data_IF_779950271328
#
_entry.id   IF_779950271328
#
_cell.length_a   1.000
_cell.length_b   1.000
_cell.length_c   1.000
_cell.angle_alpha   90.00
_cell.angle_beta   90.00
_cell.angle_gamma   90.00
#
_symmetry.space_group_name_H-M   'P 1'
#
loop_
_entity.id
_entity.type
_entity.pdbx_description
1 polymer ?
#
# COMPACT_ATOMS: atom_id res chain seq x y z
N UNK A 1 -7.79 -5.21 21.68
CA UNK A 1 -8.04 -5.13 20.19
C UNK A 1 -8.09 -7.05 20.24
N UNK A 2 -6.56 -7.03 20.58
CA UNK A 2 -6.67 -8.83 20.23
C UNK A 2 -7.29 -9.92 20.89
N UNK A 3 -7.37 -9.48 22.25
CA UNK A 3 -8.81 -10.34 23.27
C UNK A 3 -10.19 -9.85 22.47
N UNK A 4 -10.53 -9.05 21.47
CA UNK A 4 -11.99 -9.05 20.79
C UNK A 4 -11.86 -9.78 19.71
N UNK A 5 -10.76 -10.14 19.11
CA UNK A 5 -11.05 -11.24 17.83
C UNK A 5 -11.26 -12.90 17.96
N UNK A 6 -12.24 -13.16 17.15
CA UNK A 6 -12.70 -14.58 17.05
C UNK A 6 -11.84 -15.52 15.91
N UNK A 7 -10.46 -16.07 16.27
CA UNK A 7 -9.95 -17.10 15.39
C UNK A 7 -10.62 -17.95 14.70
N UNK A 8 -11.89 -18.32 14.62
CA UNK A 8 -12.63 -19.32 14.39
C UNK A 8 -13.85 -18.56 13.31
N UNK A 9 -13.78 -17.42 13.88
CA UNK A 9 -14.74 -16.77 12.53
C UNK A 9 -14.58 -15.32 12.51
N UNK A 10 -14.98 -14.64 11.62
CA UNK A 10 -14.60 -13.39 10.38
C UNK A 10 -15.66 -12.51 11.45
N UNK A 11 -15.47 -11.28 11.52
CA UNK A 11 -16.01 -10.35 11.85
C UNK A 11 -16.87 -9.52 10.95
N UNK A 12 -17.85 -9.20 10.61
CA UNK A 12 -18.57 -8.25 9.26
C UNK A 12 -18.13 -7.04 9.67
N UNK A 13 -17.70 -6.61 8.43
CA UNK A 13 -17.16 -4.94 8.10
C UNK A 13 -18.82 -4.68 7.86
N UNK A 14 -19.45 -4.02 8.85
CA UNK A 14 -20.75 -3.11 9.27
C UNK A 14 -20.59 -1.91 9.08
N UNK A 15 -21.15 -1.74 7.98
CA UNK A 15 -21.16 -0.21 7.45
C UNK A 15 -21.69 1.22 8.59
N UNK A 16 -22.49 0.40 9.24
CA UNK A 16 -22.95 0.95 10.48
C UNK A 16 -22.07 1.57 11.19
N UNK A 17 -20.88 0.80 11.94
CA UNK A 17 -20.08 0.92 12.44
C UNK A 17 -18.93 2.15 12.50
N UNK A 18 -19.28 2.63 11.73
CA UNK A 18 -18.07 3.69 10.90
C UNK A 18 -19.27 4.79 10.06
N UNK A 19 -18.44 6.44 10.06
CA UNK A 19 -19.39 7.78 9.42
C UNK A 19 -18.27 7.77 8.07
N UNK A 20 -18.77 7.77 6.95
CA UNK A 20 -19.00 8.03 5.64
C UNK A 20 -18.40 7.47 4.19
N UNK A 21 -18.12 8.23 3.08
CA UNK A 21 -18.23 7.88 2.02
C UNK A 21 -17.23 8.68 0.89
N UNK A 22 -15.78 7.86 0.46
CA UNK A 22 -14.72 8.15 -0.51
C UNK A 22 -14.47 7.60 -2.12
N UNK A 23 -14.30 8.25 -2.84
CA UNK A 23 -14.30 7.17 -4.43
C UNK A 23 -12.97 6.76 -4.59
N UNK A 24 -13.10 5.96 -5.55
CA UNK A 24 -11.79 4.87 -6.19
C UNK A 24 -10.82 5.91 -6.36
N UNK A 25 -9.66 5.70 -5.58
CA UNK A 25 -8.41 5.72 -5.79
C UNK A 25 -7.81 4.62 -6.58
N UNK A 26 -6.66 5.62 -7.18
CA UNK A 26 -5.69 4.71 -8.41
C UNK A 26 -4.62 3.62 -7.58
N UNK A 27 -4.35 2.77 -8.47
CA UNK A 27 -3.32 2.04 -8.41
C UNK A 27 -2.19 3.04 -8.51
N UNK A 28 -2.14 3.61 -9.37
CA UNK A 28 -1.31 4.76 -10.67
C UNK A 28 -0.61 5.43 -8.53
N UNK A 29 1.00 5.57 -8.72
CA UNK A 29 1.74 6.47 -8.42
C UNK A 29 3.15 5.98 -8.58
N UNK A 30 4.40 6.78 -7.71
CA UNK A 30 5.57 6.02 -7.61
C UNK A 30 6.50 5.89 -6.57
N UNK A 31 7.12 5.11 -6.41
CA UNK A 31 7.89 5.12 -4.82
C UNK A 31 9.40 4.51 -5.46
N UNK A 32 10.36 5.21 -4.72
CA UNK A 32 11.88 5.04 -4.85
C UNK A 32 12.04 4.93 -3.24
N UNK A 33 13.52 4.40 -2.82
CA UNK A 33 14.11 3.94 -1.95
C UNK A 33 15.62 4.45 -2.25
N UNK A 34 16.10 5.36 -1.12
CA UNK A 34 18.07 5.47 -1.54
C UNK A 34 18.68 5.43 0.29
N UNK A 35 19.48 4.95 -0.41
CA UNK A 35 20.75 4.63 0.45
C UNK A 35 21.77 5.11 0.67
N UNK A 36 22.89 6.01 0.84
CA UNK A 36 24.36 6.13 0.76
C UNK A 36 25.02 6.29 1.15
N UNK A 37 26.87 6.60 1.00
CA UNK A 37 27.68 5.34 1.74
C UNK A 37 27.42 5.84 2.77
N UNK A 38 27.19 6.68 3.51
CA UNK A 38 27.17 7.32 5.40
C UNK A 38 26.30 6.30 5.80
N UNK A 39 24.93 5.90 4.82
CA UNK A 39 23.54 5.36 5.61
C UNK A 39 22.50 6.43 5.65
N UNK A 40 22.71 7.54 5.05
CA UNK A 40 21.44 8.18 5.31
C UNK A 40 20.51 7.78 4.12
N UNK A 41 19.48 7.64 4.66
CA UNK A 41 18.39 6.43 4.13
C UNK A 41 17.30 7.71 3.76
N UNK A 42 16.65 7.97 2.69
CA UNK A 42 15.48 7.92 2.00
C UNK A 42 14.38 6.97 1.18
N UNK A 43 13.27 7.39 1.84
CA UNK A 43 12.26 6.55 1.54
C UNK A 43 11.02 7.59 1.01
N UNK A 44 10.60 7.60 -0.62
CA UNK A 44 10.08 8.32 -1.11
C UNK A 44 8.83 8.15 -2.40
N UNK A 45 7.18 8.22 -1.69
CA UNK A 45 6.48 8.31 -2.43
C UNK A 45 6.16 9.55 -2.78
N UNK A 46 5.38 9.58 -4.22
CA UNK A 46 4.57 10.53 -5.07
C UNK A 46 4.05 10.88 -5.90
N UNK A 47 3.31 11.01 -6.43
CA UNK A 47 1.93 10.85 -7.07
C UNK A 47 1.48 12.24 -7.80
N UNK A 48 0.71 11.65 -8.77
CA UNK A 48 -0.46 12.58 -9.70
C UNK A 48 -1.59 12.56 -9.50
N UNK A 49 -1.81 11.15 -8.73
CA UNK A 49 -3.42 10.72 -8.30
C UNK A 49 -3.28 9.32 -9.22
N UNK A 50 -4.40 9.65 -10.55
CA UNK A 50 -4.34 8.53 -11.14
C UNK A 50 -2.78 8.97 -12.71
N UNK A 51 -3.30 7.68 -13.50
CA UNK A 51 -1.77 8.10 -14.81
C UNK A 51 -1.91 9.22 -15.28
N UNK A 52 -0.65 9.72 -15.46
CA UNK A 52 -0.64 11.50 -16.11
C UNK A 52 -1.52 12.54 -15.58
N UNK A 53 -2.04 12.02 -14.51
CA UNK A 53 -3.29 13.05 -12.98
C UNK A 53 -4.30 13.05 -14.00
N UNK A 54 -4.89 14.49 -14.12
CA UNK A 54 -5.89 15.39 -14.66
C UNK A 54 -5.73 15.46 -16.57
N UNK A 55 -4.88 14.91 -16.78
CA UNK A 55 -4.42 14.94 -18.22
C UNK A 55 -3.99 16.33 -18.95
N UNK A 56 -4.12 17.70 -17.88
CA UNK A 56 -4.17 18.58 -18.35
C UNK A 56 -2.46 19.03 -18.13
N UNK A 57 -1.70 19.54 -19.39
CA UNK A 57 -0.36 19.91 -19.43
C UNK A 57 -0.48 21.58 -19.27
N UNK A 58 0.31 22.24 -18.46
CA UNK A 58 0.40 23.52 -17.72
C UNK A 58 1.20 24.41 -19.19
N UNK A 59 0.37 25.25 -19.69
CA UNK A 59 1.01 25.93 -21.22
C UNK A 59 2.18 26.58 -20.69
N UNK A 60 2.93 26.60 -21.76
CA UNK A 60 4.29 27.42 -21.33
C UNK A 60 5.45 26.76 -20.32
N UNK A 61 5.03 25.22 -19.53
CA UNK A 61 5.79 25.11 -18.66
C UNK A 61 6.00 23.34 -18.71
N UNK A 62 5.24 22.76 -19.29
CA UNK A 62 5.21 21.31 -20.09
C UNK A 62 5.31 20.46 -18.74
N UNK A 63 4.69 20.51 -17.78
CA UNK A 63 4.34 19.34 -16.85
C UNK A 63 2.74 19.20 -16.79
N UNK A 64 2.21 18.11 -16.35
CA UNK A 64 0.90 17.95 -15.64
C UNK A 64 0.76 17.94 -14.34
N UNK A 65 -0.54 18.58 -14.44
CA UNK A 65 -1.26 18.62 -13.65
C UNK A 65 -1.72 17.37 -12.74
N UNK A 66 -2.01 17.29 -11.09
CA UNK A 66 -2.83 16.21 -10.38
C UNK A 66 -3.79 16.14 -10.67
N UNK A 67 -4.61 14.99 -10.23
CA UNK A 67 -6.62 15.08 -9.74
C UNK A 67 -6.31 14.77 -8.23
N UNK A 68 -5.69 14.57 -7.42
CA UNK A 68 -5.39 14.76 -6.26
C UNK A 68 -6.48 15.19 -5.26
N UNK A 69 -7.04 15.57 -5.88
CA UNK A 69 -8.56 16.79 -5.55
C UNK A 69 -9.42 15.41 -5.20
N UNK A 70 -9.48 13.91 -5.79
CA UNK A 70 -9.91 12.93 -5.74
C UNK A 70 -9.79 12.36 -4.47
N UNK A 71 -8.31 12.60 -3.91
CA UNK A 71 -8.35 12.12 -2.16
C UNK A 71 -9.60 12.56 -1.16
N UNK A 72 -10.05 13.54 -1.80
CA UNK A 72 -10.96 14.08 -1.01
C UNK A 72 -12.51 13.31 -0.87
N UNK A 73 -13.55 13.39 0.48
CA UNK A 73 -14.14 12.66 -0.10
C UNK A 73 -15.40 13.41 -0.85
N UNK A 74 -16.02 12.89 -2.06
CA UNK A 74 -17.14 13.25 -2.68
C UNK A 74 -18.11 13.37 -2.35
N UNK A 75 -18.56 12.93 -1.47
CA UNK A 75 -19.91 12.33 -1.05
C UNK A 75 -19.96 12.36 0.64
N UNK A 76 -20.43 14.01 1.06
CA UNK A 76 -20.42 14.02 2.47
C UNK A 76 -21.65 13.13 3.10
N UNK A 77 -20.97 12.52 3.98
CA UNK A 77 -22.12 11.74 5.03
C UNK A 77 -22.95 10.21 4.87
N UNK A 78 -22.67 9.90 3.23
CA UNK A 78 -23.12 8.56 3.06
C UNK A 78 -22.12 7.25 3.35
N UNK A 79 -22.06 6.14 3.78
CA UNK A 79 -21.79 5.06 4.18
C UNK A 79 -22.17 3.65 3.05
N UNK A 80 -21.63 2.92 2.49
CA UNK A 80 -21.94 1.60 2.02
C UNK A 80 -21.19 0.67 1.98
N UNK A 81 -21.48 -0.71 1.20
CA UNK A 81 -20.82 -1.77 1.19
C UNK A 81 -20.00 -1.77 -0.02
N UNK A 82 -20.02 -0.91 -1.19
CA UNK A 82 -19.53 -0.91 -2.40
C UNK A 82 -17.62 -0.20 -1.99
N UNK A 83 -18.11 0.56 -0.80
CA UNK A 83 -16.64 0.79 -0.06
C UNK A 83 -16.23 2.33 -0.44
N UNK A 84 -17.06 3.28 0.00
CA UNK A 84 -16.24 4.38 0.24
C UNK A 84 -16.71 4.96 1.78
N UNK A 85 -15.32 5.50 2.11
CA UNK A 85 -15.02 5.72 3.30
C UNK A 85 -14.51 7.14 3.60
N UNK A 86 -15.40 7.91 3.22
CA UNK A 86 -15.70 9.20 3.38
C UNK A 86 -16.13 10.17 4.47
N UNK A 87 -15.38 10.15 5.62
CA UNK A 87 -15.93 10.78 6.74
C UNK A 87 -15.82 12.29 7.02
N UNK A 88 -16.30 13.12 8.08
CA UNK A 88 -16.37 14.57 8.12
C UNK A 88 -15.05 15.17 8.55
N UNK A 89 -13.39 13.95 8.93
CA UNK A 89 -12.03 15.06 8.47
C UNK A 89 -11.38 15.09 7.46
N UNK A 90 -12.19 14.31 6.22
CA UNK A 90 -11.81 14.31 4.65
C UNK A 90 -12.51 14.65 3.91
N UNK A 91 -13.53 15.75 4.42
CA UNK A 91 -13.90 16.60 3.44
C UNK A 91 -13.05 17.73 2.78
N UNK A 92 -13.30 18.14 1.63
CA UNK A 92 -12.87 19.48 0.94
C UNK A 92 -12.98 20.82 1.54
N UNK A 93 -12.04 21.27 2.00
CA UNK A 93 -11.70 22.84 2.71
C UNK A 93 -10.59 23.65 2.04
N UNK A 94 -10.54 24.83 1.97
CA UNK A 94 -9.46 25.54 1.60
C UNK A 94 -8.30 25.42 2.31
N UNK A 95 -6.98 25.13 1.36
CA UNK A 95 -5.85 24.82 1.54
C UNK A 95 -5.54 23.52 2.35
N UNK A 96 -6.90 22.73 2.98
CA UNK A 96 -6.60 21.77 3.73
C UNK A 96 -5.85 20.86 2.54
N UNK A 97 -5.00 19.33 3.56
CA UNK A 97 -4.99 18.65 2.59
C UNK A 97 -5.80 17.35 2.96
N UNK A 98 -5.38 16.59 1.79
CA UNK A 98 -6.61 15.16 1.53
C UNK A 98 -5.80 14.66 2.11
N UNK A 99 -6.52 13.01 2.73
CA UNK A 99 -6.01 11.52 3.10
C UNK A 99 -5.15 10.53 1.98
N UNK A 100 -3.79 10.76 2.37
CA UNK A 100 -3.32 9.46 1.21
C UNK A 100 -3.27 8.39 1.99
N UNK A 101 -3.30 7.13 0.87
CA UNK A 101 -2.82 6.29 1.13
C UNK A 101 -1.00 5.78 1.44
N UNK A 102 -0.59 7.18 0.74
CA UNK A 102 1.30 6.61 0.44
C UNK A 102 1.74 6.19 2.03
N UNK A 103 2.52 5.42 1.68
CA UNK A 103 3.57 4.89 3.46
C UNK A 103 4.62 4.48 2.89
N UNK A 104 5.69 5.49 2.42
CA UNK A 104 7.09 5.81 2.65
C UNK A 104 7.45 5.37 3.89
N UNK A 105 8.11 4.08 4.50
CA UNK A 105 8.51 3.37 5.05
C UNK A 105 10.06 3.21 5.60
N UNK A 106 11.08 3.69 6.42
CA UNK A 106 12.18 3.65 6.70
C UNK A 106 11.89 2.63 8.70
N UNK A 107 12.28 1.24 8.26
CA UNK A 107 12.30 0.18 9.78
C UNK A 107 13.75 0.41 9.99
N UNK A 108 13.70 0.86 11.65
CA UNK A 108 14.90 1.35 12.17
C UNK A 108 15.07 0.03 13.20
N UNK A 109 16.59 -0.43 13.73
CA UNK A 109 17.03 -1.20 14.74
C UNK A 109 17.78 -0.55 15.30
N UNK A 110 18.04 -0.33 16.85
CA UNK A 110 18.85 0.12 17.77
C UNK A 110 19.72 1.31 17.05
N UNK A 111 18.52 2.35 16.66
CA UNK A 111 18.68 3.20 16.55
C UNK A 111 19.48 3.58 14.67
N UNK A 112 19.65 2.65 14.04
CA UNK A 112 19.85 2.67 12.74
C UNK A 112 18.94 2.25 11.67
N UNK A 113 19.12 3.23 10.91
CA UNK A 113 17.61 2.22 9.41
C UNK A 113 18.49 0.98 8.80
N UNK A 114 17.45 -0.18 8.85
CA UNK A 114 18.23 -1.23 8.51
C UNK A 114 16.99 -1.71 7.12
N UNK A 115 15.98 -0.75 7.02
CA UNK A 115 15.07 -0.95 5.46
C UNK A 115 14.67 0.07 5.17
N UNK A 116 14.07 0.77 3.73
CA UNK A 116 13.84 1.24 3.10
C UNK A 116 12.62 0.98 2.24
N UNK A 117 11.40 0.68 2.55
CA UNK A 117 10.11 0.70 1.54
C UNK A 117 9.09 1.51 1.14
N UNK A 118 8.64 1.24 0.14
CA UNK A 118 7.26 1.96 -0.05
C UNK A 118 6.46 0.90 -1.49
N UNK A 119 5.42 1.64 -1.67
CA UNK A 119 4.61 0.92 -3.13
C UNK A 119 3.68 2.04 -3.40
N UNK A 120 3.72 2.38 -4.96
CA UNK A 120 2.25 2.58 -5.65
C UNK A 120 0.78 1.74 -5.01
N UNK A 121 0.28 1.81 -5.83
CA UNK A 121 -1.41 1.22 -5.43
C UNK A 121 -2.62 1.60 -4.83
N UNK A 122 -2.50 3.06 -5.00
CA UNK A 122 -3.63 3.09 -3.74
C UNK A 122 -4.01 3.25 -2.80
N UNK A 123 -4.99 2.45 -1.81
CA UNK A 123 -5.29 1.89 -0.93
C UNK A 123 -4.65 0.72 -0.40
N UNK A 124 -3.93 0.20 -1.58
CA UNK A 124 -3.36 -1.00 -1.33
C UNK A 124 -1.91 -0.96 -1.06
N UNK A 125 -1.43 0.54 -1.21
CA UNK A 125 -0.18 1.06 -0.64
C UNK A 125 0.36 0.72 0.88
N UNK A 126 -0.58 0.65 1.90
CA UNK A 126 -0.46 0.09 3.58
C UNK A 126 -0.08 -1.15 3.22
N UNK A 127 -1.41 -1.95 3.13
CA UNK A 127 -1.16 -3.26 3.18
C UNK A 127 0.19 -4.01 2.94
N UNK A 128 0.34 -3.06 1.12
CA UNK A 128 1.48 -3.92 0.78
C UNK A 128 3.00 -3.76 1.53
N UNK A 129 3.18 -2.49 1.92
CA UNK A 129 4.34 -1.90 2.35
C UNK A 129 4.60 -2.77 4.28
N UNK A 130 3.47 -2.76 5.17
CA UNK A 130 2.97 -4.06 5.96
C UNK A 130 3.48 -5.37 5.72
N UNK A 131 2.75 -5.82 4.42
CA UNK A 131 3.76 -7.90 4.48
C UNK A 131 5.09 -7.68 3.87
N UNK A 132 5.52 -6.66 3.39
CA UNK A 132 6.90 -6.82 3.14
C UNK A 132 7.73 -6.50 4.77
N UNK A 133 7.66 -5.86 4.80
CA UNK A 133 8.28 -5.71 6.66
C UNK A 133 7.76 -6.61 7.32
N UNK A 134 6.75 -7.07 7.39
CA UNK A 134 6.32 -8.46 8.02
C UNK A 134 6.93 -10.09 7.96
N UNK A 135 7.39 -9.78 6.24
CA UNK A 135 7.97 -10.57 5.58
C UNK A 135 9.48 -10.57 5.21
N UNK A 136 9.95 -9.54 6.10
CA UNK A 136 11.46 -9.38 6.40
C UNK A 136 11.57 -9.88 7.75
N UNK A 137 11.02 -9.21 8.53
CA UNK A 137 10.95 -10.04 10.07
C UNK A 137 10.39 -10.67 10.61
N UNK A 138 9.17 -10.88 10.21
CA UNK A 138 8.43 -12.28 11.12
C UNK A 138 8.33 -13.55 9.97
N UNK A 139 9.06 -13.34 8.89
CA UNK A 139 8.83 -14.18 8.19
C UNK A 139 10.79 -14.66 7.66
N UNK A 140 11.23 -13.83 8.41
CA UNK A 140 13.32 -14.21 7.76
C UNK A 140 13.50 -13.75 6.39
N UNK A 141 12.63 -13.20 5.38
CA UNK A 141 12.82 -13.22 3.81
C UNK A 141 14.16 -11.80 3.88
N UNK A 142 14.41 -12.54 3.06
CA UNK A 142 15.36 -11.73 2.38
C UNK A 142 14.87 -10.30 1.63
N UNK A 143 15.28 -9.17 1.24
CA UNK A 143 14.27 -8.54 0.82
C UNK A 143 13.52 -8.45 -0.62
N UNK A 144 14.29 -8.87 -1.61
CA UNK A 144 14.09 -9.78 -2.86
C UNK A 144 12.90 -10.55 -2.85
N UNK A 145 12.65 -11.65 -1.51
CA UNK A 145 11.84 -12.49 -1.40
C UNK A 145 10.48 -12.07 -0.60
N UNK A 146 10.71 -10.68 0.09
CA UNK A 146 9.87 -10.13 1.10
C UNK A 146 9.00 -9.43 0.08
N UNK A 147 9.17 -8.76 -1.28
CA UNK A 147 8.94 -7.84 -2.39
C UNK A 147 7.82 -8.76 -3.39
N UNK A 148 8.42 -9.92 -3.51
CA UNK A 148 8.12 -11.06 -4.41
C UNK A 148 6.76 -12.16 -4.01
N UNK A 149 7.05 -12.02 -2.55
CA UNK A 149 6.27 -12.53 -1.85
C UNK A 149 4.76 -12.02 -2.50
N UNK A 150 3.58 -12.91 -2.31
CA UNK A 150 2.20 -12.67 -2.72
C UNK A 150 1.50 -11.91 -2.15
N UNK A 151 0.81 -11.04 -2.24
CA UNK A 151 -0.22 -10.05 -1.27
C UNK A 151 -1.61 -10.17 -0.99
N UNK A 152 -2.11 -9.95 -0.05
CA UNK A 152 -3.11 -9.93 0.13
C UNK A 152 -3.67 -8.46 0.70
N UNK A 153 -5.31 -8.37 0.62
CA UNK A 153 -5.63 -6.93 1.32
C UNK A 153 -7.00 -7.19 1.46
N UNK A 154 -7.17 -6.47 2.71
CA UNK A 154 -8.98 -6.07 3.36
C UNK A 154 -8.86 -4.45 3.30
N UNK A 155 -10.01 -3.56 2.84
CA UNK A 155 -9.60 -2.87 3.42
C UNK A 155 -11.41 -1.94 4.28
N UNK A 156 -11.11 -3.07 4.87
CA UNK A 156 -12.92 -3.23 5.90
C UNK A 156 -14.09 -2.83 4.45
N UNK A 157 -14.57 -1.66 3.69
CA UNK A 157 -15.13 -1.86 2.64
C UNK A 157 -14.64 -1.72 1.38
N UNK A 158 -15.18 -2.52 0.36
CA UNK A 158 -16.38 -3.76 0.62
C UNK A 158 -15.80 -5.23 1.52
N UNK A 159 -16.62 -5.51 1.80
CA UNK A 159 -16.37 -6.67 2.65
C UNK A 159 -15.61 -7.95 1.79
N UNK A 160 -14.47 -8.03 2.02
CA UNK A 160 -14.14 -9.26 0.55
C UNK A 160 -12.39 -8.98 0.96
N UNK A 161 -11.47 -10.21 0.70
CA UNK A 161 -10.33 -9.80 1.30
C UNK A 161 -9.88 -10.46 -0.81
N UNK A 162 -9.01 -9.66 -1.22
CA UNK A 162 -8.20 -9.18 -2.56
C UNK A 162 -6.96 -10.47 -1.98
N UNK A 163 -6.45 -11.42 -2.60
CA UNK A 163 -5.74 -12.01 -2.92
C UNK A 163 -5.40 -12.23 -4.50
N UNK A 164 -4.05 -11.88 -4.69
CA UNK A 164 -3.25 -12.10 -5.68
C UNK A 164 -3.23 -13.36 -6.59
N UNK A 165 -4.26 -13.74 -7.71
CA UNK A 165 -4.24 -14.97 -8.11
C UNK A 165 -3.18 -15.90 -8.59
N UNK A 166 -3.48 -17.29 -7.99
CA UNK A 166 -2.58 -18.29 -8.39
C UNK A 166 -1.90 -18.48 -6.97
N UNK A 167 -1.39 -17.70 -6.01
CA UNK A 167 -1.31 -17.87 -5.10
C UNK A 167 -1.54 -18.43 -3.74
N UNK A 168 -2.93 -18.76 -3.44
CA UNK A 168 -3.24 -19.06 -1.97
C UNK A 168 -3.79 -20.41 -2.67
N UNK A 169 -3.50 -21.37 -1.79
CA UNK A 169 -3.65 -22.85 -1.58
C UNK A 169 -5.17 -22.87 -1.75
N UNK A 170 -5.93 -24.18 -2.31
CA UNK A 170 -7.13 -24.60 -2.51
C UNK A 170 -7.31 -25.07 -0.86
N UNK A 171 -6.65 -25.46 0.52
CA UNK A 171 -6.69 -25.65 1.10
C UNK A 171 -6.85 -24.41 2.52
N UNK A 172 -6.26 -23.26 1.91
CA UNK A 172 -5.80 -22.23 2.85
C UNK A 172 -6.98 -21.55 2.14
N UNK A 173 -7.51 -21.56 1.08
CA UNK A 173 -8.57 -20.80 0.61
C UNK A 173 -10.28 -21.12 1.13
N UNK A 174 -10.39 -22.62 0.71
CA UNK A 174 -11.49 -23.02 2.00
C UNK A 174 -11.41 -22.95 3.32
N UNK A 175 -10.42 -23.26 3.92
CA UNK A 175 -10.43 -22.96 5.55
C UNK A 175 -10.73 -21.17 5.62
N UNK A 176 -10.57 -20.06 4.48
CA UNK A 176 -10.49 -19.05 4.86
C UNK A 176 -12.33 -18.65 4.45
N UNK A 177 -13.03 -19.16 3.84
CA UNK A 177 -14.36 -19.13 3.38
C UNK A 177 -14.92 -19.86 4.68
N UNK A 178 -14.30 -21.12 5.13
CA UNK A 178 -15.10 -21.63 6.27
C UNK A 178 -14.96 -20.86 7.29
N UNK A 179 -14.57 -19.76 7.49
CA UNK A 179 -14.20 -18.93 8.85
C UNK A 179 -15.40 -17.64 8.54
N UNK A 180 -15.92 -17.67 7.26
CA UNK A 180 -17.00 -16.30 6.72
C UNK A 180 -16.75 -15.62 5.70
N UNK A 181 -15.36 -15.23 5.10
CA UNK A 181 -14.60 -14.57 4.83
C UNK A 181 -14.80 -14.79 3.26
N UNK A 182 -15.15 -13.30 2.57
CA UNK A 182 -15.43 -13.32 0.99
C UNK A 182 -13.59 -13.47 0.75
N UNK A 183 -13.22 -14.44 -0.57
CA UNK A 183 -12.44 -14.31 -1.10
C UNK A 183 -12.15 -13.48 -2.62
N UNK A 184 -11.64 -12.87 -3.00
CA UNK A 184 -11.65 -12.29 -4.40
C UNK A 184 -10.13 -12.11 -4.79
N UNK A 185 -10.03 -12.38 -6.05
CA UNK A 185 -9.24 -12.60 -6.85
C UNK A 185 -8.64 -10.98 -7.58
N UNK A 186 -7.03 -10.74 -7.94
CA UNK A 186 -6.42 -9.74 -8.09
C UNK A 186 -5.37 -10.27 -9.31
N UNK A 187 -5.05 -9.41 -10.23
CA UNK A 187 -3.53 -9.98 -11.15
C UNK A 187 -2.33 -9.73 -10.48
N UNK A 188 -2.49 -8.33 -9.74
CA UNK A 188 -1.61 -7.94 -8.61
C UNK A 188 -1.79 -6.83 -8.06
N UNK A 189 -0.51 -6.47 -6.95
CA UNK A 189 -1.17 -5.66 -6.09
C UNK A 189 0.26 -4.39 -5.96
N UNK A 190 0.70 -3.66 -6.17
CA UNK A 190 1.80 -2.34 -6.48
C UNK A 190 2.92 -2.55 -6.73
N UNK A 191 3.34 -1.92 -6.64
CA UNK A 191 5.01 -2.13 -6.96
C UNK A 191 6.15 -1.70 -5.77
N UNK A 192 6.67 -2.43 -5.31
CA UNK A 192 7.45 -2.49 -3.89
C UNK A 192 8.60 -2.11 -4.52
N UNK A 193 9.51 -1.22 -4.22
CA UNK A 193 10.72 -0.78 -3.98
C UNK A 193 11.51 -0.68 -3.04
N UNK A 194 12.34 -1.32 -2.70
CA UNK A 194 13.35 -1.33 -1.17
C UNK A 194 14.72 -1.89 -1.21
N UNK A 195 15.33 -1.17 -0.14
CA UNK A 195 16.54 -1.34 0.35
C UNK A 195 16.49 -1.98 1.77
N UNK A 196 17.70 -3.30 1.84
CA UNK A 196 17.83 -4.02 3.36
C UNK A 196 19.42 -3.75 3.35
N UNK A 197 19.28 -2.87 4.56
CA UNK A 197 20.88 -2.60 5.48
C UNK A 197 21.59 -3.33 6.22
N UNK A 198 22.48 -4.46 5.63
CA UNK A 198 23.61 -4.94 6.40
C UNK A 198 24.85 -4.04 7.00
N UNK A 199 24.57 -4.03 8.34
CA UNK A 199 25.50 -3.14 9.37
C UNK A 199 26.58 -3.78 9.44
N UNK A 200 26.34 -5.60 9.55
CA UNK A 200 27.71 -6.14 9.68
C UNK A 200 28.35 -6.11 8.39
N UNK A 201 28.22 -6.28 7.37
CA UNK A 201 29.18 -6.36 5.77
C UNK A 201 28.96 -4.88 5.73
N UNK A 202 28.10 -4.62 5.65
CA UNK A 202 28.30 -3.12 5.26
C UNK A 202 27.41 -2.85 3.66
N UNK A 203 27.48 -4.26 3.40
CA UNK A 203 26.59 -4.70 2.16
C UNK A 203 25.00 -3.81 2.16
N UNK A 204 24.22 -3.40 0.40
CA UNK A 204 23.21 -2.55 0.88
C UNK A 204 22.30 -3.86 -0.43
N UNK A 205 21.24 -4.14 0.10
CA UNK A 205 20.57 -5.37 -0.96
C UNK A 205 19.38 -4.53 -1.22
N UNK A 206 19.34 -4.08 -2.67
CA UNK A 206 18.22 -3.78 -3.25
C UNK A 206 17.47 -4.39 -4.50
N UNK A 207 16.37 -4.12 -3.92
CA UNK A 207 15.71 -5.07 -4.97
C UNK A 207 13.96 -3.97 -5.48
N UNK A 208 13.19 -4.50 -7.07
CA UNK A 208 12.37 -3.73 -7.14
C UNK A 208 11.40 -5.05 -7.70
N UNK A 209 10.25 -4.81 -7.26
CA UNK A 209 9.20 -5.50 -7.72
C UNK A 209 8.89 -5.84 -9.30
N UNK A 210 8.54 -7.21 -9.71
CA UNK A 210 8.58 -7.94 -11.05
C UNK A 210 6.87 -7.16 -11.31
N UNK A 211 6.11 -7.09 -10.85
CA UNK A 211 4.96 -6.60 -10.89
C UNK A 211 5.00 -5.14 -11.88
N UNK A 212 6.06 -4.48 -11.92
CA UNK A 212 6.66 -3.37 -12.47
C UNK A 212 8.09 -4.18 -13.90
N UNK A 213 7.23 -3.64 -14.63
CA UNK A 213 7.99 -3.92 -15.72
C UNK A 213 9.54 -3.20 -16.16
N UNK A 214 9.04 -1.95 -15.62
CA UNK A 214 10.37 -1.00 -15.43
C UNK A 214 11.41 -0.65 -14.28
N UNK A 215 10.91 -1.43 -13.34
CA UNK A 215 11.27 -1.44 -12.29
C UNK A 215 12.98 -2.18 -12.21
N UNK A 216 13.73 -1.33 -10.89
CA UNK A 216 14.70 -1.53 -11.13
C UNK A 216 15.41 -1.19 -9.89
N UNK A 217 16.29 -1.95 -9.00
CA UNK A 217 17.62 -1.61 -8.33
C UNK A 217 19.07 -1.45 -8.80
N UNK A 218 20.06 -0.58 -8.20
CA UNK A 218 21.05 -0.34 -8.88
C UNK A 218 22.19 0.45 -6.98
N UNK A 219 23.53 -0.28 -7.42
CA UNK A 219 24.21 0.53 -6.49
C UNK A 219 25.82 0.88 -6.67
N UNK A 220 26.39 1.18 -5.99
CA UNK A 220 27.78 1.13 -6.27
C UNK A 220 28.72 1.13 -4.68
#
# INVERSE_FOLDING_TARGET
LRSTINPYKASASDENAFNALQPYESEETTHFSVVDADGNTVSLTYTLEFGYGNSIVVEGAGFLLNNEMGDFNPMPGVTDRDGHIGTKPNLVEPGKRMISSMTPTIVAKDGRPVMAIGSPGGRTIINTSLQVVLNVIDHNMNIARAIEAPRIHHQWLPDRTAFERGYISADTQRMYEMLGHTVYFRTGQGSAMGIWIDWETGIKYGSADSRSYNGRASGY
#
